data_IF_208179649029
#
_entry.id   IF_208179649029
#
_cell.length_a   1.000
_cell.length_b   1.000
_cell.length_c   1.000
_cell.angle_alpha   90.00
_cell.angle_beta   90.00
_cell.angle_gamma   90.00
#
_symmetry.space_group_name_H-M   'P 1'
#
loop_
_entity.id
_entity.type
_entity.pdbx_description
1 polymer ?
#
# COMPACT_ATOMS: atom_id res chain seq x y z
N UNK A 1 11.83 7.41 13.69
CA UNK A 1 10.78 7.41 12.95
C UNK A 1 10.02 7.11 14.06
N UNK A 2 8.75 7.54 15.02
CA UNK A 2 8.10 6.87 15.96
C UNK A 2 6.84 6.60 14.95
N UNK A 3 6.46 5.18 15.05
CA UNK A 3 5.06 4.30 14.84
C UNK A 3 4.19 5.14 14.67
N UNK A 4 3.73 6.13 15.46
CA UNK A 4 2.70 6.64 16.23
C UNK A 4 2.22 7.14 14.82
N UNK A 5 2.53 7.63 13.55
CA UNK A 5 1.89 8.29 12.20
C UNK A 5 1.53 7.43 11.70
N UNK A 6 1.39 6.06 11.54
CA UNK A 6 1.12 5.09 10.84
C UNK A 6 -0.01 4.22 11.47
N UNK A 7 -1.03 4.28 10.31
CA UNK A 7 -2.37 4.13 10.64
C UNK A 7 -2.23 2.80 9.28
N UNK A 8 -2.81 1.52 10.24
CA UNK A 8 -3.13 0.22 9.28
C UNK A 8 -4.79 0.19 8.80
N UNK A 9 -4.98 0.06 7.53
CA UNK A 9 -6.54 -0.26 6.98
C UNK A 9 -6.45 -1.60 6.41
N UNK A 10 -7.07 -2.12 6.38
CA UNK A 10 -7.86 -3.65 5.93
C UNK A 10 -8.85 -3.31 5.50
N UNK A 11 -8.89 -4.09 3.76
CA UNK A 11 -9.20 -3.32 2.75
C UNK A 11 -9.96 -4.54 1.62
N UNK A 12 -10.52 -5.17 1.39
CA UNK A 12 -11.35 -5.88 0.13
C UNK A 12 -10.45 -5.11 -1.18
N UNK A 13 -9.35 -6.00 -1.51
CA UNK A 13 -8.55 -5.66 -2.75
C UNK A 13 -8.55 -6.79 -3.68
N UNK A 14 -8.49 -6.86 -4.86
CA UNK A 14 -8.09 -8.04 -6.13
C UNK A 14 -6.88 -8.45 -5.33
N UNK A 15 -7.12 -9.96 -5.44
CA UNK A 15 -5.77 -10.69 -5.04
C UNK A 15 -4.33 -10.73 -5.60
N UNK A 16 -3.71 -9.84 -6.74
CA UNK A 16 -2.84 -8.98 -6.95
C UNK A 16 -2.37 -8.20 -6.37
N UNK A 17 -3.08 -6.87 -5.77
CA UNK A 17 -2.87 -6.02 -4.76
C UNK A 17 -2.58 -6.68 -3.59
N UNK A 18 -1.77 -6.80 -3.09
CA UNK A 18 -1.01 -7.47 -1.68
C UNK A 18 -1.34 -5.64 -0.87
N UNK A 19 -0.70 -4.76 -0.75
CA UNK A 19 -0.60 -3.55 0.23
C UNK A 19 -0.35 -2.27 -1.01
N UNK A 20 -0.19 -1.45 -0.15
CA UNK A 20 0.58 -0.13 -0.77
C UNK A 20 0.31 1.01 0.27
N UNK A 21 1.44 1.90 0.19
CA UNK A 21 1.59 2.96 1.21
C UNK A 21 0.50 4.08 0.96
N UNK A 22 0.03 4.93 1.38
CA UNK A 22 -0.85 6.68 0.83
C UNK A 22 -0.33 7.05 2.02
N UNK A 23 1.25 8.05 1.71
CA UNK A 23 1.51 9.39 2.84
C UNK A 23 0.29 10.58 2.37
N UNK A 24 0.09 11.50 3.68
CA UNK A 24 -0.77 12.54 3.69
C UNK A 24 0.00 13.91 3.60
N UNK A 25 1.28 13.33 2.72
CA UNK A 25 1.93 14.63 2.31
C UNK A 25 2.59 15.83 3.70
N UNK A 26 2.11 15.00 4.73
CA UNK A 26 3.22 15.88 5.97
C UNK A 26 4.21 14.35 6.55
N UNK A 27 3.88 13.93 8.20
CA UNK A 27 4.55 12.98 8.13
C UNK A 27 3.71 11.92 8.82
N UNK A 28 1.82 11.43 8.16
CA UNK A 28 1.59 10.43 8.53
C UNK A 28 0.99 9.45 7.32
N UNK A 29 0.95 8.20 8.10
CA UNK A 29 1.13 7.33 6.55
C UNK A 29 -0.01 6.45 6.79
N UNK A 30 -0.83 5.88 5.93
CA UNK A 30 -1.45 4.88 5.99
C UNK A 30 -0.85 3.86 4.78
N UNK A 31 -1.35 2.22 5.52
CA UNK A 31 -0.55 1.55 4.87
C UNK A 31 -2.14 0.64 4.87
N UNK A 32 -1.83 0.44 3.32
CA UNK A 32 -3.89 -0.34 2.78
C UNK A 32 -3.19 -1.76 2.72
N UNK A 33 -3.69 -2.73 3.48
CA UNK A 33 -3.77 -4.01 3.65
C UNK A 33 -4.92 -4.67 2.50
N UNK A 34 -4.44 -5.93 1.96
CA UNK A 34 -5.91 -6.74 1.14
C UNK A 34 -5.90 -7.38 2.18
N UNK A 35 -7.13 -7.69 2.51
CA UNK A 35 -8.08 -8.23 3.67
C UNK A 35 -8.11 -9.46 3.36
N UNK A 36 -8.28 -10.35 2.26
CA UNK A 36 -8.19 -11.17 1.57
C UNK A 36 -6.93 -12.17 1.68
N UNK A 37 -6.25 -11.53 2.24
CA UNK A 37 -4.39 -12.27 2.44
C UNK A 37 -4.49 -12.76 3.84
N UNK A 38 -3.66 -14.35 3.59
CA UNK A 38 -3.73 -14.92 4.95
C UNK A 38 -2.65 -14.37 5.54
N UNK A 39 -2.74 -14.65 7.46
CA UNK A 39 -1.98 -13.78 8.53
C UNK A 39 -0.63 -13.57 7.78
N UNK A 40 0.13 -14.30 7.73
CA UNK A 40 1.54 -15.05 7.20
C UNK A 40 1.58 -13.34 6.14
N UNK A 41 0.92 -13.26 5.56
CA UNK A 41 1.20 -12.46 3.80
C UNK A 41 1.06 -11.28 4.39
N UNK A 42 -0.11 -11.32 5.28
CA UNK A 42 -0.63 -9.53 5.97
C UNK A 42 0.66 -9.31 6.31
N UNK A 43 1.40 -10.07 7.71
CA UNK A 43 2.55 -9.37 8.04
C UNK A 43 3.61 -9.52 7.27
N UNK A 44 3.89 -9.94 6.12
CA UNK A 44 5.18 -10.29 5.18
C UNK A 44 4.70 -8.78 4.43
N UNK A 45 3.60 -8.30 3.88
CA UNK A 45 3.70 -7.24 3.20
C UNK A 45 3.09 -6.34 4.28
N UNK A 46 3.09 -5.94 5.80
CA UNK A 46 3.16 -4.83 6.52
C UNK A 46 4.38 -4.28 6.50
N UNK A 47 5.56 -5.67 6.76
CA UNK A 47 7.00 -5.72 7.35
C UNK A 47 8.02 -4.93 5.69
N UNK A 48 6.88 -4.91 4.43
CA UNK A 48 7.31 -4.39 3.20
C UNK A 48 7.41 -2.70 3.29
N UNK A 49 5.80 -2.12 3.59
CA UNK A 49 5.42 -1.65 3.79
C UNK A 49 5.90 -0.25 5.01
N UNK A 50 6.55 -0.86 6.13
CA UNK A 50 7.22 -0.44 6.85
C UNK A 50 8.33 -0.09 6.34
N UNK A 51 9.28 -0.96 5.86
CA UNK A 51 10.79 -0.87 5.03
C UNK A 51 10.73 0.45 4.26
N UNK A 52 9.51 0.71 3.43
CA UNK A 52 9.30 1.55 2.30
C UNK A 52 9.08 3.26 3.12
N UNK A 53 8.22 3.28 3.85
CA UNK A 53 8.29 4.59 4.52
C UNK A 53 9.68 4.52 5.19
N UNK A 54 10.26 3.65 5.94
CA UNK A 54 11.78 4.29 6.68
C UNK A 54 12.79 4.12 5.55
N UNK A 55 12.70 3.94 4.65
CA UNK A 55 13.84 4.45 3.47
C UNK A 55 12.89 5.46 2.56
N UNK A 56 11.84 6.19 2.64
CA UNK A 56 11.18 7.45 2.29
C UNK A 56 10.81 6.68 0.39
N UNK A 57 11.15 5.41 -0.07
CA UNK A 57 10.79 5.35 -1.19
C UNK A 57 9.93 4.63 -1.50
N UNK A 58 8.54 5.10 -0.92
CA UNK A 58 6.88 4.48 -1.31
C UNK A 58 6.57 4.61 -1.96
N UNK A 59 7.03 5.90 -3.16
CA UNK A 59 7.06 6.08 -4.68
C UNK A 59 7.03 4.97 -5.43
N UNK A 60 8.08 3.76 -4.85
CA UNK A 60 8.47 2.79 -5.92
C UNK A 60 7.69 1.59 -5.41
N UNK A 61 6.25 1.62 -6.21
CA UNK A 61 5.46 0.90 -6.53
C UNK A 61 5.92 -0.07 -6.83
N UNK A 62 6.73 -0.95 -6.74
CA UNK A 62 6.92 -2.44 -6.96
C UNK A 62 5.81 -3.02 -7.66
N UNK A 63 4.41 -2.87 -7.41
CA UNK A 63 3.14 -3.54 -7.78
C UNK A 63 2.84 -2.41 -9.34
N UNK A 64 3.92 -2.37 -10.49
CA UNK A 64 3.33 -1.42 -11.33
C UNK A 64 2.06 -1.75 -12.12
N UNK A 65 1.22 -2.94 -11.54
CA UNK A 65 0.05 -3.49 -11.63
C UNK A 65 -1.12 -2.97 -11.21
N UNK A 66 -0.92 -1.90 -9.98
CA UNK A 66 -1.63 -0.87 -9.04
C UNK A 66 -1.81 0.26 -9.92
N UNK A 67 -0.57 0.98 -10.28
CA UNK A 67 -0.45 2.48 -11.25
C UNK A 67 -0.92 1.38 -12.77
N UNK A 68 -0.88 0.55 -13.34
CA UNK A 68 -1.51 0.18 -14.65
C UNK A 68 -2.97 -0.24 -13.84
N UNK A 69 -3.85 -0.52 -13.37
CA UNK A 69 -5.13 -0.68 -12.61
C UNK A 69 -5.57 0.48 -12.46
N UNK A 70 -5.33 1.60 -11.82
CA UNK A 70 -6.00 3.28 -11.59
C UNK A 70 -5.72 3.78 -12.93
N UNK A 71 -4.33 3.44 -13.81
CA UNK A 71 -4.23 4.39 -15.20
C UNK A 71 -5.18 4.00 -16.40
N UNK A 72 -5.31 2.17 -15.99
CA UNK A 72 -6.11 1.89 -17.04
C UNK A 72 -7.83 1.94 -16.33
N UNK A 73 -7.94 2.06 -15.62
CA UNK A 73 -9.07 2.16 -15.14
C UNK A 73 -9.83 3.42 -15.03
N UNK A 74 -8.97 4.65 -14.65
CA UNK A 74 -9.35 5.90 -15.03
C UNK A 74 -9.26 6.52 -16.13
N UNK A 75 -8.70 5.97 -17.79
CA UNK A 75 -9.25 5.96 -19.34
C UNK A 75 -10.13 5.39 -19.66
N UNK A 76 -11.02 5.02 -18.60
CA UNK A 76 -12.44 4.52 -19.45
C UNK A 76 -13.72 5.45 -18.90
N UNK A 77 -13.48 6.92 -18.23
CA UNK A 77 -14.08 7.80 -18.12
C UNK A 77 -13.93 9.07 -18.90
N UNK A 78 -13.34 9.09 -19.94
CA UNK A 78 -12.82 10.23 -20.80
C UNK A 78 -14.41 9.70 -22.69
#
# INVERSE_FOLDING_TARGET
MTYENIIVIYKDMPAKIKSFVMPDGLENYAIVLNSCLSFEQKRISTQHEIEHIERGDYDDIQNVDILEYYRHNIKNLS
#
